data_IF_086863413966
#
_entry.id   IF_086863413966
#
_cell.length_a   1.000
_cell.length_b   1.000
_cell.length_c   1.000
_cell.angle_alpha   90.00
_cell.angle_beta   90.00
_cell.angle_gamma   90.00
#
_symmetry.space_group_name_H-M   'P 1'
#
loop_
_entity.id
_entity.type
_entity.pdbx_description
1 polymer ?
#
# COMPACT_ATOMS: atom_id res chain seq x y z
N UNK A 1 -19.60 3.59 25.52
CA UNK A 1 -19.46 2.69 26.06
C UNK A 1 -17.83 2.51 25.60
N UNK A 2 -16.60 2.27 26.81
CA UNK A 2 -15.72 2.09 26.94
C UNK A 2 -15.30 1.07 25.85
N UNK A 3 -14.44 0.92 25.06
CA UNK A 3 -13.58 -0.43 24.87
C UNK A 3 -12.28 -0.12 25.08
N UNK A 4 -11.59 -1.16 25.74
CA UNK A 4 -10.01 -0.81 26.28
C UNK A 4 -9.44 -1.56 25.32
N UNK A 5 -8.43 -0.67 24.94
CA UNK A 5 -7.26 -0.53 24.11
C UNK A 5 -6.98 1.20 23.38
N UNK A 6 -6.30 1.64 23.93
CA UNK A 6 -6.52 3.61 23.79
C UNK A 6 -5.55 3.42 23.17
N UNK A 7 -5.59 3.29 21.73
CA UNK A 7 -4.71 3.91 20.24
C UNK A 7 -5.90 4.40 19.87
N UNK A 8 -5.72 6.10 20.13
CA UNK A 8 -6.58 7.15 19.29
C UNK A 8 -5.37 7.27 18.16
N UNK A 9 -6.05 6.24 16.44
CA UNK A 9 -5.02 6.76 15.61
C UNK A 9 -5.92 7.97 14.98
N UNK A 10 -5.15 9.30 15.18
CA UNK A 10 -6.07 10.44 14.23
C UNK A 10 -4.89 10.65 12.82
N UNK A 11 -5.85 10.33 12.02
CA UNK A 11 -5.08 10.40 10.64
C UNK A 11 -5.34 11.72 9.97
N UNK A 12 -4.28 12.70 9.73
CA UNK A 12 -4.57 13.13 8.77
C UNK A 12 -3.81 13.12 7.36
N UNK A 13 -4.22 12.92 6.34
CA UNK A 13 -3.39 12.78 5.14
C UNK A 13 -3.30 14.21 4.61
N UNK A 14 -1.95 14.73 4.65
CA UNK A 14 -1.31 16.13 4.46
C UNK A 14 -0.68 15.61 2.56
N UNK A 15 -1.72 16.41 1.74
CA UNK A 15 -1.37 16.51 0.43
C UNK A 15 -0.27 17.55 0.20
N UNK A 16 1.12 17.78 -0.72
CA UNK A 16 1.69 18.35 -0.99
C UNK A 16 2.03 18.09 -2.61
N UNK A 17 1.99 18.94 -3.27
CA UNK A 17 1.91 18.64 -4.81
C UNK A 17 2.77 19.34 -5.35
N UNK A 18 3.97 18.82 -5.64
CA UNK A 18 5.23 19.65 -6.33
C UNK A 18 5.65 19.23 -8.13
N UNK A 19 5.76 20.02 -8.51
CA UNK A 19 6.34 19.67 -10.62
C UNK A 19 6.98 18.41 -10.43
N UNK A 20 7.08 17.64 -9.44
CA UNK A 20 8.39 16.44 -9.56
C UNK A 20 7.55 15.15 -8.76
N UNK A 21 6.01 15.07 -8.39
CA UNK A 21 5.00 14.57 -8.67
C UNK A 21 4.62 14.52 -7.17
N UNK A 22 3.38 13.18 -6.66
CA UNK A 22 2.50 13.68 -5.50
C UNK A 22 2.89 12.63 -4.48
N UNK A 23 3.61 13.69 -3.15
CA UNK A 23 4.38 13.21 -1.92
C UNK A 23 2.97 13.34 -0.83
N UNK A 24 2.59 12.37 -0.16
CA UNK A 24 2.04 11.86 0.90
C UNK A 24 2.56 11.84 2.29
N UNK A 25 1.80 12.22 3.36
CA UNK A 25 2.20 11.71 4.42
C UNK A 25 1.23 11.54 5.23
N UNK A 26 1.29 10.72 6.34
CA UNK A 26 0.73 10.18 7.04
C UNK A 26 1.24 9.76 8.25
N UNK A 27 0.61 10.09 9.38
CA UNK A 27 0.95 10.56 10.50
C UNK A 27 0.50 9.33 11.32
N UNK A 28 1.66 8.43 12.15
CA UNK A 28 1.40 7.26 12.79
C UNK A 28 2.07 7.80 14.47
N UNK A 29 0.67 6.99 14.99
CA UNK A 29 0.99 7.76 16.36
C UNK A 29 1.07 6.14 17.25
N UNK A 30 2.77 6.24 17.91
CA UNK A 30 2.28 4.95 18.85
C UNK A 30 3.42 5.30 19.94
N UNK A 31 2.75 5.10 21.45
CA UNK A 31 2.83 5.30 22.48
C UNK A 31 3.35 6.23 23.36
N UNK A 32 3.82 7.55 22.29
CA UNK A 32 4.51 8.81 22.92
C UNK A 32 5.11 9.61 21.63
N UNK A 33 5.34 8.51 20.49
CA UNK A 33 6.36 9.10 19.16
C UNK A 33 5.31 9.27 18.01
N UNK A 34 5.46 10.45 17.19
CA UNK A 34 4.74 10.72 16.00
C UNK A 34 5.61 10.41 15.12
N UNK A 35 5.51 9.40 14.51
CA UNK A 35 6.13 8.91 13.13
C UNK A 35 5.26 9.03 12.07
N UNK A 36 5.95 9.89 11.01
CA UNK A 36 5.90 10.22 9.72
C UNK A 36 6.05 9.35 8.79
N UNK A 37 5.35 8.37 8.13
CA UNK A 37 5.42 7.47 6.82
C UNK A 37 4.84 8.73 5.52
N UNK A 38 6.14 8.79 4.77
CA UNK A 38 6.22 9.31 3.59
C UNK A 38 6.31 8.65 2.35
N UNK A 39 5.02 8.73 1.25
CA UNK A 39 4.86 7.73 -0.01
C UNK A 39 5.17 9.10 -1.06
N UNK A 40 5.82 8.29 -1.84
CA UNK A 40 6.75 8.95 -3.05
C UNK A 40 7.29 8.14 -3.92
N UNK A 41 7.22 8.71 -5.41
CA UNK A 41 8.05 8.34 -6.66
C UNK A 41 9.42 8.03 -5.69
N UNK A 42 9.98 6.84 -6.29
CA UNK A 42 11.35 6.27 -6.20
C UNK A 42 12.32 6.73 -6.56
N UNK A 43 13.54 7.03 -6.06
CA UNK A 43 14.96 7.66 -6.03
C UNK A 43 15.41 6.55 -6.60
N UNK A 44 16.38 6.68 -7.44
CA UNK A 44 17.64 6.01 -8.63
C UNK A 44 18.28 5.48 -7.33
N UNK A 45 18.60 6.44 -6.59
CA UNK A 45 19.89 5.77 -5.40
C UNK A 45 19.17 4.92 -4.48
N UNK A 46 18.18 4.95 -4.55
CA UNK A 46 17.37 4.15 -3.20
C UNK A 46 16.85 2.95 -4.23
N UNK A 47 17.28 2.21 -5.14
CA UNK A 47 16.65 1.09 -5.97
C UNK A 47 17.05 -0.08 -5.18
N UNK A 48 18.75 -0.09 -5.22
CA UNK A 48 19.19 -1.39 -4.26
C UNK A 48 18.35 -2.06 -3.07
N UNK A 49 18.22 -0.68 -2.28
CA UNK A 49 17.65 -0.97 -1.06
C UNK A 49 16.25 -1.54 -0.93
N UNK A 50 15.19 -0.51 -1.87
CA UNK A 50 14.30 -0.93 -2.42
C UNK A 50 13.98 -2.59 -3.13
N UNK A 51 14.55 -3.17 -3.62
CA UNK A 51 15.04 -4.25 -4.26
C UNK A 51 15.48 -5.56 -2.96
N UNK A 52 16.08 -4.85 -2.14
CA UNK A 52 16.86 -5.50 -0.95
C UNK A 52 15.44 -5.62 0.01
N UNK A 53 14.62 -4.71 0.01
CA UNK A 53 13.62 -5.16 1.14
C UNK A 53 12.11 -5.96 -0.11
N UNK A 54 12.26 -5.81 -1.12
CA UNK A 54 10.94 -6.57 -1.50
C UNK A 54 11.56 -7.89 -1.74
N UNK A 55 12.79 -7.83 -2.26
CA UNK A 55 13.32 -9.75 -2.21
C UNK A 55 12.61 -10.09 -0.43
N UNK A 56 13.22 -9.54 0.33
CA UNK A 56 13.20 -10.01 1.95
C UNK A 56 11.45 -10.55 2.41
N UNK A 57 11.01 -8.85 1.94
CA UNK A 57 9.24 -9.00 2.06
C UNK A 57 8.64 -10.27 1.75
N UNK A 58 9.04 -10.82 0.08
CA UNK A 58 8.32 -11.97 -0.81
C UNK A 58 9.16 -13.14 0.21
N UNK A 59 10.05 -13.37 0.22
CA UNK A 59 10.87 -14.35 0.92
C UNK A 59 10.47 -14.82 2.06
N UNK A 60 9.75 -14.03 2.63
CA UNK A 60 9.09 -13.83 4.57
C UNK A 60 7.72 -14.82 4.24
N UNK A 61 7.11 -15.02 2.94
CA UNK A 61 5.72 -15.40 2.31
C UNK A 61 5.70 -16.84 3.06
N UNK A 62 7.53 -17.75 3.07
CA UNK A 62 7.39 -18.88 3.76
C UNK A 62 7.05 -19.27 5.22
N UNK A 63 6.75 -18.30 5.88
CA UNK A 63 6.28 -17.68 7.14
C UNK A 63 4.92 -18.28 7.33
N UNK A 64 4.16 -17.92 6.12
CA UNK A 64 2.85 -18.13 5.78
C UNK A 64 2.08 -18.92 4.81
N UNK A 65 2.85 -19.68 4.05
CA UNK A 65 2.22 -20.81 3.38
C UNK A 65 3.24 -21.17 1.99
N UNK A 66 3.97 -20.18 1.82
CA UNK A 66 4.74 -20.75 0.48
C UNK A 66 5.86 -21.77 1.07
N UNK A 67 5.78 -22.62 -0.08
CA UNK A 67 6.30 -23.56 -0.57
C UNK A 67 8.30 -23.51 -0.06
N UNK A 68 8.56 -22.64 -0.93
CA UNK A 68 9.83 -21.85 -0.60
C UNK A 68 9.57 -20.66 -0.49
N UNK A 69 11.21 -20.07 0.03
CA UNK A 69 11.19 -18.18 -0.87
C UNK A 69 11.26 -18.13 -1.80
N UNK A 70 10.31 -17.07 -2.03
CA UNK A 70 10.12 -16.45 -3.80
C UNK A 70 9.07 -15.19 -3.52
N UNK A 71 8.97 -15.30 -4.61
CA UNK A 71 7.91 -13.81 -5.14
C UNK A 71 7.16 -13.91 -6.16
N UNK A 72 6.76 -13.36 -6.92
CA UNK A 72 6.17 -12.34 -8.62
C UNK A 72 7.38 -12.79 -9.47
N UNK A 73 6.99 -12.83 -10.20
CA UNK A 73 8.34 -12.58 -11.36
C UNK A 73 9.05 -11.28 -11.69
N UNK A 74 10.41 -11.37 -11.53
CA UNK A 74 11.32 -9.93 -11.19
C UNK A 74 11.36 -9.65 -9.44
N UNK A 75 10.82 -9.95 -8.69
CA UNK A 75 10.63 -9.17 -7.58
C UNK A 75 12.01 -9.03 -6.94
N UNK A 76 13.05 -9.23 -7.47
CA UNK A 76 14.59 -9.29 -6.68
C UNK A 76 15.35 -8.63 -7.63
N UNK A 77 14.31 -8.25 -9.16
CA UNK A 77 15.50 -7.76 -10.31
C UNK A 77 15.95 -6.14 -10.12
N UNK A 78 17.11 -5.95 -10.10
CA UNK A 78 17.00 -4.20 -9.95
C UNK A 78 17.16 -3.71 -11.40
N UNK A 79 17.12 -4.56 -12.54
CA UNK A 79 16.73 -3.88 -14.01
C UNK A 79 15.35 -3.61 -14.00
N UNK A 80 14.62 -4.69 -13.96
CA UNK A 80 12.83 -4.46 -13.66
C UNK A 80 12.36 -3.14 -12.48
N UNK A 81 12.91 -3.02 -11.66
CA UNK A 81 12.51 -2.10 -10.55
C UNK A 81 12.55 -0.71 -10.86
N UNK A 82 14.09 -0.45 -11.48
CA UNK A 82 14.79 0.65 -11.96
C UNK A 82 13.75 1.20 -13.54
N UNK A 83 13.24 0.07 -14.48
CA UNK A 83 12.35 -0.05 -15.65
C UNK A 83 10.64 0.75 -14.96
N UNK A 84 10.19 -0.12 -13.68
CA UNK A 84 9.08 0.35 -13.20
C UNK A 84 9.38 1.90 -12.33
N UNK A 85 10.17 2.39 -11.97
CA UNK A 85 10.83 3.53 -11.46
C UNK A 85 10.68 4.76 -12.43
N UNK A 86 11.31 4.34 -14.22
CA UNK A 86 11.59 5.00 -14.78
C UNK A 86 9.97 5.40 -15.29
N UNK A 87 9.53 4.19 -15.58
CA UNK A 87 7.16 4.32 -15.91
C UNK A 87 6.44 4.72 -15.09
N UNK A 88 7.30 5.53 -14.13
CA UNK A 88 6.22 6.14 -12.93
C UNK A 88 5.50 4.90 -11.90
N UNK A 89 5.72 3.69 -12.22
CA UNK A 89 5.09 2.94 -11.17
C UNK A 89 5.47 2.67 -9.96
N UNK A 90 6.88 2.91 -10.04
CA UNK A 90 7.51 2.66 -8.56
C UNK A 90 7.44 3.27 -7.20
N UNK A 91 6.97 3.20 -6.53
CA UNK A 91 6.54 4.53 -5.02
C UNK A 91 7.50 3.69 -4.25
N UNK A 92 8.61 4.68 -3.17
CA UNK A 92 9.14 4.14 -1.44
C UNK A 92 8.17 5.03 -0.89
N UNK A 93 8.10 3.89 0.44
CA UNK A 93 7.43 4.50 1.73
C UNK A 93 8.94 4.65 2.76
N UNK A 94 9.21 5.69 2.91
CA UNK A 94 9.84 6.23 3.87
C UNK A 94 9.37 6.83 4.91
N UNK A 95 10.33 6.44 6.53
CA UNK A 95 10.23 6.92 7.93
C UNK A 95 11.47 7.71 8.27
N UNK A 96 11.34 8.43 8.79
CA UNK A 96 12.69 8.89 9.33
C UNK A 96 14.02 9.22 8.46
N UNK A 97 13.72 9.16 6.98
CA UNK A 97 14.56 8.73 6.29
C UNK A 97 15.19 7.85 5.35
N UNK A 98 14.50 6.47 6.59
CA UNK A 98 14.69 5.34 5.98
C UNK A 98 14.05 4.42 4.66
N UNK A 99 13.97 3.74 4.00
CA UNK A 99 13.45 3.02 2.97
C UNK A 99 12.66 1.89 3.98
N UNK A 100 11.34 1.90 4.02
CA UNK A 100 10.77 0.37 5.06
C UNK A 100 9.57 -0.14 4.18
N UNK A 101 9.39 0.40 2.92
CA UNK A 101 8.58 -0.60 2.51
C UNK A 101 8.73 0.28 0.27
N UNK A 102 7.99 -0.23 -0.54
CA UNK A 102 7.00 0.25 -1.42
C UNK A 102 5.78 0.04 -1.94
N UNK A 103 5.91 0.32 -3.06
CA UNK A 103 4.15 -0.05 -3.66
C UNK A 103 4.52 0.17 -5.87
N UNK A 104 3.97 -0.68 -6.31
CA UNK A 104 4.29 -0.47 -7.60
C UNK A 104 2.40 -0.61 -8.30
N UNK A 105 1.95 0.47 -8.74
CA UNK A 105 0.68 0.76 -9.10
C UNK A 105 1.25 1.07 -10.43
N UNK A 106 -0.31 0.82 -10.61
CA UNK A 106 -0.74 1.23 -12.37
C UNK A 106 -1.99 1.60 -12.48
N UNK A 107 -2.11 2.85 -12.99
CA UNK A 107 -3.20 3.76 -13.33
C UNK A 107 -3.66 3.11 -14.42
N UNK A 108 -4.83 2.67 -14.97
CA UNK A 108 -5.35 2.66 -16.28
C UNK A 108 -5.90 3.85 -16.67
N UNK A 109 -5.77 4.10 -18.29
CA UNK A 109 -5.93 4.82 -18.91
C UNK A 109 -7.11 5.93 -18.93
N UNK A 110 -8.11 5.66 -18.05
CA UNK A 110 -9.20 6.60 -17.77
C UNK A 110 -9.10 7.25 -16.58
N UNK A 111 -7.68 6.78 -16.00
CA UNK A 111 -7.67 7.43 -14.57
C UNK A 111 -8.48 6.94 -12.89
N UNK A 112 -9.34 6.56 -13.66
CA UNK A 112 -10.65 5.72 -12.49
C UNK A 112 -10.12 4.30 -11.90
N UNK A 113 -9.30 3.38 -12.36
CA UNK A 113 -9.08 2.55 -12.02
C UNK A 113 -7.79 2.22 -11.33
N UNK A 114 -7.42 1.76 -10.65
CA UNK A 114 -5.88 1.34 -9.95
C UNK A 114 -5.57 -0.25 -10.19
N UNK A 115 -4.23 -0.79 -10.44
CA UNK A 115 -4.09 -2.09 -9.99
C UNK A 115 -3.13 -1.82 -9.36
N UNK A 116 -3.18 -2.35 -7.85
CA UNK A 116 -1.63 -2.73 -7.04
C UNK A 116 -1.08 -3.94 -7.36
N UNK A 117 -0.34 -3.75 -8.36
CA UNK A 117 0.94 -5.12 -9.27
C UNK A 117 1.74 -5.45 -7.83
N UNK A 118 2.30 -4.52 -6.78
CA UNK A 118 2.77 -5.10 -5.38
C UNK A 118 2.46 -3.75 -4.78
N UNK A 119 2.88 -4.30 -3.34
CA UNK A 119 3.25 -4.16 -1.95
C UNK A 119 3.82 -4.57 -0.92
N UNK A 120 5.15 -3.80 -0.29
CA UNK A 120 5.77 -4.65 0.46
C UNK A 120 6.27 -3.80 1.40
N UNK A 121 6.66 -4.19 2.84
CA UNK A 121 7.23 -3.85 3.55
C UNK A 121 8.64 -4.56 4.34
N UNK A 122 9.22 -4.00 4.20
CA UNK A 122 10.42 -4.76 5.21
C UNK A 122 10.07 -5.49 6.49
N UNK A 123 10.35 -7.15 6.16
CA UNK A 123 9.86 -8.16 7.49
C UNK A 123 10.52 -7.38 8.82
N UNK A 124 11.22 -6.44 9.00
CA UNK A 124 11.52 -5.75 10.44
C UNK A 124 10.57 -4.88 10.36
N UNK A 125 9.82 -4.52 10.58
CA UNK A 125 8.85 -3.50 10.75
C UNK A 125 7.56 -4.41 10.37
N UNK A 126 7.31 -5.30 10.26
CA UNK A 126 5.93 -6.45 10.00
C UNK A 126 5.11 -6.23 11.86
N UNK A 127 4.12 -6.24 11.60
CA UNK A 127 3.23 -5.88 12.69
C UNK A 127 3.27 -4.59 13.19
N UNK A 128 3.60 -4.05 12.86
CA UNK A 128 4.08 -2.19 13.53
C UNK A 128 3.12 -1.35 12.47
N UNK A 129 2.08 -1.96 11.92
CA UNK A 129 0.90 -1.45 11.24
C UNK A 129 1.09 -0.73 10.00
N UNK A 130 2.58 -0.63 9.49
CA UNK A 130 3.39 0.50 8.42
C UNK A 130 2.30 -0.46 7.23
N UNK A 131 1.63 -1.40 6.99
CA UNK A 131 1.48 -1.92 6.53
C UNK A 131 0.09 -1.70 5.61
N UNK A 132 -0.86 -1.24 6.87
CA UNK A 132 -1.96 -0.83 7.04
C UNK A 132 -1.89 0.74 6.42
N UNK A 133 -0.85 1.55 7.04
CA UNK A 133 -0.49 2.94 6.71
C UNK A 133 -0.42 3.26 5.07
N UNK A 134 0.51 2.41 4.52
CA UNK A 134 1.02 2.84 3.52
C UNK A 134 -0.22 1.92 2.17
N UNK A 135 -1.14 0.96 2.43
CA UNK A 135 -2.24 1.01 1.76
C UNK A 135 -3.11 2.47 1.73
N UNK A 136 -3.61 2.96 3.11
CA UNK A 136 -4.77 3.78 2.73
C UNK A 136 -4.21 5.42 2.27
N UNK A 137 -2.65 5.20 2.60
CA UNK A 137 -1.66 5.94 1.16
C UNK A 137 -2.18 6.18 -0.26
N UNK A 138 -1.74 4.60 -0.73
CA UNK A 138 -1.78 4.13 -1.71
C UNK A 138 -3.42 4.25 -2.44
N UNK A 139 -4.33 4.57 -1.73
CA UNK A 139 -5.51 4.57 -1.48
C UNK A 139 -6.18 5.86 -2.25
N UNK A 140 -5.28 6.71 -1.25
CA UNK A 140 -5.62 8.25 -1.11
C UNK A 140 -4.30 8.68 -2.50
N UNK A 141 -3.58 8.45 -3.41
CA UNK A 141 -2.29 8.76 -4.10
C UNK A 141 -3.00 9.16 -4.83
N UNK A 142 -3.78 8.72 -5.86
CA UNK A 142 -4.25 9.28 -7.26
C UNK A 142 -6.20 9.66 -6.71
N UNK A 143 -6.39 11.21 -7.20
CA UNK A 143 -7.32 11.93 -6.82
C UNK A 143 -8.45 11.46 -7.59
N UNK A 144 -8.18 11.14 -8.62
CA UNK A 144 -9.25 10.54 -9.77
C UNK A 144 -9.72 8.88 -9.70
N UNK A 145 -9.08 8.21 -8.77
CA UNK A 145 -9.42 6.72 -8.55
C UNK A 145 -10.75 6.85 -7.72
N UNK A 146 -11.39 5.68 -8.41
CA UNK A 146 -12.98 4.94 -8.10
C UNK A 146 -12.95 3.55 -7.29
N UNK A 147 -11.95 3.29 -8.18
CA UNK A 147 -11.84 1.20 -8.03
C UNK A 147 -10.25 0.96 -7.62
N UNK A 148 -10.15 0.14 -7.02
CA UNK A 148 -8.68 -0.15 -6.33
C UNK A 148 -9.10 -1.63 -6.77
N UNK A 149 -7.77 -2.65 -7.30
CA UNK A 149 -8.36 -3.76 -7.85
C UNK A 149 -6.67 -4.76 -7.47
N UNK A 150 -6.38 -5.49 -7.11
CA UNK A 150 -5.55 -6.86 -6.81
C UNK A 150 -5.45 -8.24 -7.12
N UNK A 151 -4.11 -8.75 -6.84
CA UNK A 151 -4.42 -10.14 -7.03
C UNK A 151 -3.41 -10.14 -5.87
N UNK A 152 -3.80 -11.97 -5.21
CA UNK A 152 -2.97 -12.21 -4.15
C UNK A 152 -3.18 -13.93 -3.92
N UNK A 153 -2.09 -14.58 -3.86
CA UNK A 153 -2.20 -16.46 -3.72
C UNK A 153 -2.93 -16.51 -2.97
N UNK A 154 -3.47 -17.98 -3.28
CA UNK A 154 -4.85 -18.03 -2.35
C UNK A 154 -4.12 -18.89 -1.30
N UNK A 155 -2.83 -19.70 -1.44
CA UNK A 155 -2.15 -19.90 -0.15
C UNK A 155 -1.57 -18.63 0.70
N UNK A 156 -1.18 -17.79 0.67
CA UNK A 156 -1.23 -16.79 1.20
C UNK A 156 -2.50 -16.18 2.14
N UNK A 157 -2.40 -16.95 3.44
CA UNK A 157 -3.75 -16.55 3.98
C UNK A 157 -3.71 -15.80 4.86
N UNK A 158 -2.31 -14.52 4.83
CA UNK A 158 -2.12 -13.17 5.84
C UNK A 158 -2.70 -11.93 4.60
N UNK A 159 -2.34 -12.04 3.09
CA UNK A 159 -2.42 -11.02 2.23
C UNK A 159 -3.81 -10.97 1.91
N UNK A 160 -4.57 -12.50 1.64
CA UNK A 160 -6.20 -12.90 1.89
C UNK A 160 -6.83 -11.85 2.96
N UNK A 161 -6.12 -12.25 4.43
CA UNK A 161 -6.99 -11.48 5.49
C UNK A 161 -6.86 -10.20 5.74
N UNK A 162 -5.76 -9.90 5.08
CA UNK A 162 -5.54 -8.34 5.01
C UNK A 162 -5.98 -7.64 4.40
N UNK A 163 -6.50 -7.93 3.24
CA UNK A 163 -7.41 -7.53 2.15
C UNK A 163 -8.61 -7.37 2.60
N UNK A 164 -9.44 -8.56 2.86
CA UNK A 164 -10.54 -8.50 3.55
C UNK A 164 -10.98 -7.46 4.96
N UNK A 165 -9.89 -7.85 5.66
CA UNK A 165 -9.89 -6.49 6.58
C UNK A 165 -10.32 -5.08 5.89
N UNK A 166 -9.68 -4.44 4.90
CA UNK A 166 -9.54 -3.61 4.30
C UNK A 166 -10.36 -3.02 3.68
N UNK A 167 -11.36 -4.06 3.95
CA UNK A 167 -12.74 -3.88 2.77
C UNK A 167 -12.60 -3.91 1.61
N UNK A 168 -11.73 -4.94 0.63
CA UNK A 168 -11.46 -5.32 -0.65
C UNK A 168 -12.43 -5.82 -0.63
N UNK A 169 -13.61 -6.76 -1.35
CA UNK A 169 -14.31 -8.12 -1.71
C UNK A 169 -13.62 -8.35 -3.07
N UNK A 170 -13.54 -10.49 -2.64
CA UNK A 170 -13.02 -11.27 -3.51
C UNK A 170 -13.88 -11.24 -4.79
N UNK A 171 -14.05 -10.81 -5.94
CA UNK A 171 -14.60 -10.58 -7.44
C UNK A 171 -14.63 -12.00 -7.69
N UNK A 172 -13.51 -12.76 -7.77
CA UNK A 172 -13.18 -13.67 -8.71
C UNK A 172 -11.84 -14.34 -7.92
N UNK A 173 -11.73 -15.70 -8.49
CA UNK A 173 -10.67 -16.29 -8.11
C UNK A 173 -10.70 -17.77 -9.32
N UNK A 174 -9.33 -17.85 -9.53
CA UNK A 174 -8.85 -19.10 -10.25
C UNK A 174 -7.89 -20.30 -9.40
N UNK A 175 -7.10 -20.80 -9.81
CA UNK A 175 -6.56 -22.14 -9.21
C UNK A 175 -5.29 -21.21 -8.65
N UNK A 176 -4.92 -20.52 -8.57
CA UNK A 176 -3.96 -19.90 -7.68
C UNK A 176 -4.08 -18.35 -6.98
N UNK A 177 -5.14 -17.73 -7.62
CA UNK A 177 -4.91 -16.22 -6.74
C UNK A 177 -6.81 -16.63 -6.73
N UNK A 178 -6.48 -15.18 -5.74
CA UNK A 178 -8.34 -14.48 -5.40
C UNK A 178 -8.34 -12.89 -6.19
N UNK A 179 -8.96 -12.82 -6.45
CA UNK A 179 -8.58 -11.55 -7.12
C UNK A 179 -9.62 -10.42 -6.44
N UNK A 180 -9.35 -9.13 -6.06
CA UNK A 180 -9.60 -8.59 -4.96
C UNK A 180 -10.37 -6.90 -5.74
N UNK A 181 -11.27 -6.04 -4.95
CA UNK A 181 -11.54 -4.91 -5.49
C UNK A 181 -12.29 -4.22 -4.71
N UNK A 182 -11.97 -3.22 -4.44
CA UNK A 182 -12.33 -1.96 -4.15
C UNK A 182 -12.86 -0.86 -4.16
N UNK A 183 -13.95 -0.28 -3.82
CA UNK A 183 -14.38 1.26 -4.62
C UNK A 183 -14.35 2.03 -3.03
N UNK A 184 -13.38 3.17 -4.03
CA UNK A 184 -13.60 3.92 -3.21
C UNK A 184 -14.39 5.10 -3.34
N UNK A 185 -15.30 5.55 -1.72
CA UNK A 185 -16.78 6.74 -1.61
C UNK A 185 -15.97 8.06 -2.39
N UNK A 186 -16.23 8.56 -3.15
CA UNK A 186 -16.31 10.02 -3.39
C UNK A 186 -16.22 11.04 -2.17
N UNK A 187 -15.29 12.06 -2.13
CA UNK A 187 -15.08 12.82 -0.85
C UNK A 187 -16.49 13.40 -0.74
N UNK A 188 -17.36 13.94 -2.02
CA UNK A 188 -18.31 14.53 -2.10
C UNK A 188 -19.41 14.04 -1.55
N UNK A 189 -19.54 12.62 -1.41
CA UNK A 189 -20.80 11.80 -0.75
C UNK A 189 -20.67 11.82 0.83
N UNK A 190 -19.74 12.14 1.64
CA UNK A 190 -19.60 11.96 2.87
C UNK A 190 -20.09 13.32 3.63
N UNK A 191 -20.30 14.48 2.70
CA UNK A 191 -20.61 15.89 2.93
C UNK A 191 -22.22 15.83 2.37
N UNK A 192 -22.93 15.13 1.75
CA UNK A 192 -24.19 14.93 1.79
C UNK A 192 -25.47 14.14 2.69
N UNK A 193 -24.46 13.89 3.81
CA UNK A 193 -25.21 13.33 4.74
C UNK A 193 -25.51 13.95 5.80
N UNK A 194 -25.33 15.20 6.12
CA UNK A 194 -25.26 16.17 7.24
C UNK A 194 -25.89 17.22 7.28
N UNK A 195 -26.76 17.13 5.53
CA UNK A 195 -28.43 18.56 5.52
C UNK A 195 -29.13 18.23 5.70
N UNK A 196 -29.95 16.79 6.23
CA UNK A 196 -30.74 16.41 6.16
C UNK A 196 -31.58 16.39 8.05
N UNK A 197 -30.75 16.94 8.48
CA UNK A 197 -31.40 16.89 10.13
C UNK A 197 -31.65 19.16 10.91
N UNK A 198 -32.62 19.75 9.80
CA UNK A 198 -33.26 20.43 10.15
C UNK A 198 -34.54 20.57 9.97
#
# INVERSE_FOLDING_TARGET
MLSCDGTFLLLHTLKSGSKDGIIQFEKLEFDKDVIFMKLENAELKNIERIVAISKAAFDSDIDVGASEPGGPPDYDSIAWHIQMKNEGHLLQAVIDGEIVGGAILFLEKDGEILYIGRIFIDPIHHRKGYGLSLMKMVEAYYSGVKTIKLDTPLWNVRTNAFYTKLGYCEVRRDQEFAYYQKELKSVFEVNGCLAKLS
#
